data_IF_472485959499
#
_entry.id   IF_472485959499
#
_cell.length_a   1.000
_cell.length_b   1.000
_cell.length_c   1.000
_cell.angle_alpha   90.00
_cell.angle_beta   90.00
_cell.angle_gamma   90.00
#
_symmetry.space_group_name_H-M   'P 1'
#
loop_
_entity.id
_entity.type
_entity.pdbx_description
1 polymer ?
#
# COMPACT_ATOMS: atom_id res chain seq x y z
N UNK A 1 0.91 -27.09 19.60
CA UNK A 1 0.53 -26.01 19.36
C UNK A 1 -0.81 -25.86 18.54
N UNK A 2 -1.52 -24.71 18.80
CA UNK A 2 -2.84 -24.18 18.15
C UNK A 2 -2.99 -22.82 17.76
N UNK A 3 -3.13 -22.25 16.67
CA UNK A 3 -3.24 -20.43 16.57
C UNK A 3 -4.22 -20.55 15.46
N UNK A 4 -4.69 -19.35 15.87
CA UNK A 4 -5.88 -18.64 15.61
C UNK A 4 -5.53 -16.98 15.83
N UNK A 5 -7.01 -16.32 15.23
CA UNK A 5 -7.15 -14.45 15.70
C UNK A 5 -7.97 -14.52 16.84
N UNK A 6 -7.62 -13.76 17.41
CA UNK A 6 -8.52 -13.23 18.49
C UNK A 6 -9.34 -11.84 18.12
N UNK A 7 -10.58 -11.99 18.11
CA UNK A 7 -11.43 -10.47 17.57
C UNK A 7 -11.96 -9.93 19.02
N UNK A 8 -11.33 -8.79 19.72
CA UNK A 8 -12.17 -8.53 20.97
C UNK A 8 -11.59 -9.58 21.94
N UNK A 9 -10.74 -9.88 22.24
CA UNK A 9 -10.79 -11.11 23.01
C UNK A 9 -11.38 -12.33 23.09
N UNK A 10 -12.26 -12.60 21.92
CA UNK A 10 -13.15 -13.99 21.65
C UNK A 10 -11.83 -14.27 20.09
N UNK A 11 -11.50 -15.66 20.54
CA UNK A 11 -10.98 -16.69 19.79
C UNK A 11 -11.61 -17.04 18.63
N UNK A 12 -11.32 -16.90 17.02
CA UNK A 12 -11.71 -18.30 16.57
C UNK A 12 -11.90 -19.57 17.10
N UNK A 13 -13.29 -20.29 16.88
CA UNK A 13 -13.90 -21.46 17.03
C UNK A 13 -12.90 -22.52 16.88
N UNK A 14 -12.28 -22.90 15.43
CA UNK A 14 -11.67 -23.37 14.95
C UNK A 14 -10.04 -22.88 15.05
N UNK A 15 -9.03 -23.63 15.83
CA UNK A 15 -7.49 -23.20 15.53
C UNK A 15 -6.51 -24.62 14.08
N UNK A 16 -5.76 -23.94 14.25
CA UNK A 16 -5.01 -24.49 13.45
C UNK A 16 -3.51 -24.76 13.61
N UNK A 17 -3.12 -25.63 12.80
CA UNK A 17 -1.28 -25.84 13.08
C UNK A 17 -0.59 -24.82 12.93
N UNK A 18 -1.11 -23.80 12.11
CA UNK A 18 -0.22 -22.80 11.76
C UNK A 18 -0.90 -21.54 11.22
N UNK A 19 -0.76 -19.89 11.69
CA UNK A 19 -1.54 -19.11 11.18
C UNK A 19 -0.53 -18.29 10.76
N UNK A 20 -0.49 -17.44 9.38
CA UNK A 20 0.10 -16.17 9.40
C UNK A 20 -0.96 -15.22 8.59
N UNK A 21 0.35 -14.29 8.20
CA UNK A 21 -0.22 -12.90 7.12
C UNK A 21 -1.77 -13.00 7.63
N UNK A 22 -1.85 -12.48 9.04
CA UNK A 22 -3.29 -11.87 9.22
C UNK A 22 -4.24 -10.86 8.60
N UNK A 23 -4.97 -10.54 8.25
CA UNK A 23 -5.77 -9.39 7.58
C UNK A 23 -6.83 -9.85 8.46
N UNK A 24 -7.53 -7.86 8.82
CA UNK A 24 -8.82 -7.63 9.10
C UNK A 24 -9.33 -6.71 8.10
N UNK A 25 -10.66 -7.13 8.03
CA UNK A 25 -11.59 -6.14 7.04
C UNK A 25 -11.84 -4.53 7.37
N UNK A 26 -12.00 -4.03 6.59
CA UNK A 26 -12.29 -2.54 7.47
C UNK A 26 -12.79 -2.33 8.35
N UNK A 27 -14.30 -2.48 9.19
CA UNK A 27 -14.82 -2.51 10.16
C UNK A 27 -14.07 -3.11 11.05
N UNK A 28 -13.19 -4.01 11.19
CA UNK A 28 -12.49 -4.66 11.95
C UNK A 28 -13.00 -5.56 13.22
N UNK A 29 -14.39 -6.23 12.08
CA UNK A 29 -15.31 -7.06 12.56
C UNK A 29 -14.77 -8.51 12.46
N UNK A 30 -14.21 -8.57 11.34
CA UNK A 30 -13.99 -10.02 10.75
C UNK A 30 -12.17 -10.49 10.26
N UNK A 31 -11.55 -11.45 10.33
CA UNK A 31 -10.35 -11.50 10.77
C UNK A 31 -10.14 -12.98 9.13
N UNK A 32 -8.50 -12.88 8.72
CA UNK A 32 -8.40 -13.62 7.40
C UNK A 32 -6.93 -14.46 7.86
N UNK A 33 -6.81 -15.25 8.03
CA UNK A 33 -5.30 -16.09 8.10
C UNK A 33 -4.83 -17.34 6.81
N UNK A 34 -3.60 -17.23 6.29
CA UNK A 34 -3.38 -18.18 5.85
C UNK A 34 -3.02 -19.50 6.92
N UNK A 35 -3.58 -20.44 6.43
CA UNK A 35 -3.61 -21.57 7.29
C UNK A 35 -3.15 -22.87 7.27
N UNK A 36 -2.69 -23.70 8.02
CA UNK A 36 -2.58 -24.83 7.36
C UNK A 36 -3.20 -26.18 7.45
N UNK A 37 -3.88 -27.07 6.98
CA UNK A 37 -5.25 -27.86 7.08
C UNK A 37 -4.59 -28.77 8.04
N UNK A 38 -3.58 -29.62 7.06
CA UNK A 38 -2.66 -31.05 7.43
C UNK A 38 -1.45 -30.53 7.79
N UNK A 39 -1.30 -31.66 8.46
CA UNK A 39 0.29 -31.35 9.15
C UNK A 39 1.19 -31.86 8.35
N UNK A 40 2.19 -30.82 8.03
CA UNK A 40 3.61 -30.91 7.85
C UNK A 40 4.78 -32.05 8.21
N UNK A 41 5.12 -33.31 8.14
CA UNK A 41 5.96 -33.59 8.74
C UNK A 41 7.25 -33.08 8.00
N UNK A 42 8.65 -33.70 8.81
CA UNK A 42 9.66 -32.32 8.56
C UNK A 42 10.20 -33.27 7.16
N UNK A 43 10.73 -32.41 6.15
CA UNK A 43 10.81 -32.89 5.15
C UNK A 43 10.03 -33.45 4.08
N UNK A 44 9.37 -33.53 4.60
CA UNK A 44 7.51 -34.26 3.36
C UNK A 44 7.44 -33.16 2.63
N UNK A 45 8.66 -33.36 1.45
CA UNK A 45 8.53 -32.05 0.00
C UNK A 45 7.00 -32.63 -0.44
N UNK A 46 6.99 -33.72 -0.52
CA UNK A 46 5.67 -34.49 -1.35
C UNK A 46 3.89 -34.03 -1.38
N UNK A 47 4.34 -34.06 0.29
CA UNK A 47 2.89 -33.35 0.65
C UNK A 47 2.99 -31.88 0.49
N UNK A 48 3.55 -31.06 0.46
CA UNK A 48 3.70 -29.88 0.60
C UNK A 48 3.36 -29.25 -0.53
N UNK A 49 4.54 -30.02 -1.59
CA UNK A 49 3.86 -29.90 -3.17
C UNK A 49 2.04 -29.98 -3.52
N UNK A 50 1.77 -31.06 -2.74
CA UNK A 50 0.30 -31.43 -3.22
C UNK A 50 -0.47 -30.40 -2.61
N UNK A 51 0.33 -29.18 -1.77
CA UNK A 51 -0.75 -27.80 -1.28
C UNK A 51 -1.39 -28.44 0.16
N UNK A 52 -0.63 -27.86 1.22
CA UNK A 52 -1.40 -27.81 2.62
C UNK A 52 -2.44 -26.03 3.17
N UNK A 53 -2.64 -25.16 2.23
CA UNK A 53 -2.49 -23.78 3.02
C UNK A 53 -3.76 -23.48 2.29
N UNK A 54 -4.00 -22.39 3.14
CA UNK A 54 -5.88 -21.78 2.59
C UNK A 54 -5.93 -20.45 3.28
N UNK A 55 -6.85 -20.17 3.13
CA UNK A 55 -7.22 -18.72 3.71
C UNK A 55 -8.32 -19.34 4.60
N UNK A 56 -8.59 -19.09 6.05
CA UNK A 56 -9.03 -19.28 7.26
C UNK A 56 -9.95 -17.53 7.17
N UNK A 57 -10.97 -17.68 7.30
CA UNK A 57 -12.01 -16.22 7.32
C UNK A 57 -12.91 -16.73 8.56
N UNK A 58 -12.76 -16.24 9.82
CA UNK A 58 -12.74 -16.12 11.03
C UNK A 58 -13.33 -17.67 11.25
N UNK A 59 -11.63 -18.22 11.46
CA UNK A 59 -11.36 -19.73 11.96
C UNK A 59 -11.94 -20.77 10.61
N UNK A 60 -13.10 -20.32 9.70
CA UNK A 60 -13.82 -21.55 8.85
C UNK A 60 -12.66 -21.12 7.51
N UNK A 61 -11.99 -22.33 6.97
CA UNK A 61 -11.22 -22.74 6.17
C UNK A 61 -11.99 -22.27 4.59
N UNK A 62 -11.25 -21.74 3.49
CA UNK A 62 -11.54 -22.03 2.29
C UNK A 62 -11.49 -23.68 1.97
N UNK A 63 -12.16 -23.73 1.04
CA UNK A 63 -12.33 -25.16 0.68
C UNK A 63 -11.44 -25.51 -0.33
N UNK A 64 -10.63 -25.14 -0.79
CA UNK A 64 -9.58 -24.73 -1.93
C UNK A 64 -8.59 -24.79 -1.25
N UNK A 65 -7.48 -25.88 -1.63
CA UNK A 65 -6.26 -26.26 -0.90
C UNK A 65 -4.87 -25.09 -2.11
N UNK A 66 -4.02 -24.54 -1.91
CA UNK A 66 -3.18 -24.34 -2.29
C UNK A 66 -1.33 -24.56 -1.74
N UNK A 67 -0.32 -24.46 -2.65
CA UNK A 67 0.85 -24.58 -2.20
C UNK A 67 1.23 -23.75 -1.06
N UNK A 68 1.13 -22.73 -1.32
CA UNK A 68 1.34 -21.32 -0.48
C UNK A 68 -0.25 -20.37 -0.58
N UNK A 69 -0.07 -19.48 0.03
CA UNK A 69 -1.40 -18.07 0.17
C UNK A 69 -0.13 -17.21 1.27
N UNK A 70 -0.19 -16.18 0.53
CA UNK A 70 0.41 -14.82 1.06
C UNK A 70 -0.50 -13.79 1.39
N UNK A 71 0.19 -12.27 0.97
CA UNK A 71 -1.09 -11.06 0.72
C UNK A 71 -2.27 -11.48 0.62
N UNK A 72 -2.92 -10.82 1.25
CA UNK A 72 -4.83 -10.87 1.12
C UNK A 72 -5.18 -9.73 1.46
N UNK A 73 -6.13 -9.36 1.02
CA UNK A 73 -6.99 -7.97 0.97
C UNK A 73 -8.62 -8.24 0.68
N UNK A 74 -9.44 -7.54 2.51
CA UNK A 74 -11.00 -7.41 2.20
C UNK A 74 -11.21 -6.56 1.05
N UNK A 75 -12.57 -6.47 0.47
CA UNK A 75 -13.36 -5.91 -0.10
C UNK A 75 -13.67 -4.31 0.80
N UNK A 76 -14.10 -3.55 0.58
CA UNK A 76 -14.74 -2.45 0.94
C UNK A 76 -15.28 -2.76 1.85
N UNK A 77 -16.60 -3.59 1.59
CA UNK A 77 -17.78 -4.05 2.55
C UNK A 77 -17.19 -5.03 3.51
N UNK A 78 -16.07 -5.47 3.44
CA UNK A 78 -15.53 -6.76 4.30
C UNK A 78 -16.17 -8.22 4.08
N UNK A 79 -16.68 -8.26 3.25
CA UNK A 79 -17.89 -9.54 2.86
C UNK A 79 -17.26 -10.69 2.05
N UNK A 80 -15.79 -10.17 1.22
CA UNK A 80 -14.82 -10.67 0.23
C UNK A 80 -13.61 -10.73 0.36
N UNK A 81 -13.23 -11.36 -0.18
CA UNK A 81 -11.66 -11.41 0.28
C UNK A 81 -10.48 -11.77 -0.72
N UNK A 82 -9.69 -11.55 -1.03
CA UNK A 82 -8.68 -12.09 -2.20
C UNK A 82 -7.34 -12.06 -1.43
N UNK A 83 -6.60 -13.17 -1.90
CA UNK A 83 -5.62 -13.46 -1.67
C UNK A 83 -4.68 -14.00 -2.75
N UNK A 84 -3.32 -13.51 -2.66
CA UNK A 84 -2.16 -14.20 -3.49
C UNK A 84 -1.68 -15.68 -3.19
N UNK A 85 -1.97 -16.40 -4.69
CA UNK A 85 -1.44 -18.32 -4.09
C UNK A 85 -0.73 -18.71 -5.22
N UNK A 86 -0.19 -19.91 -4.96
CA UNK A 86 0.95 -20.43 -5.13
C UNK A 86 -0.03 -21.91 -5.58
N UNK A 87 -0.15 -22.47 -6.68
CA UNK A 87 -1.32 -23.74 -7.25
C UNK A 87 -0.33 -24.27 -7.51
N UNK A 88 1.41 -24.79 -7.69
CA UNK A 88 1.86 -25.55 -7.89
C UNK A 88 4.02 -24.87 -7.74
N UNK A 89 4.44 -25.63 -8.12
CA UNK A 89 6.03 -24.90 -7.99
C UNK A 89 6.87 -23.85 -8.99
N UNK A 90 5.43 -23.16 -10.11
CA UNK A 90 6.11 -22.30 -11.10
C UNK A 90 4.37 -21.32 -11.34
N UNK A 91 3.52 -21.89 -10.97
CA UNK A 91 2.14 -21.23 -11.27
C UNK A 91 1.83 -20.52 -9.69
N UNK A 92 1.42 -18.93 -10.41
CA UNK A 92 1.09 -18.32 -9.38
C UNK A 92 -0.56 -17.40 -9.91
N UNK A 93 -1.48 -17.25 -8.84
CA UNK A 93 -2.23 -16.22 -9.58
C UNK A 93 -3.10 -15.67 -8.24
N UNK A 94 -4.22 -15.14 -8.34
CA UNK A 94 -4.94 -14.35 -7.31
C UNK A 94 -6.22 -15.48 -7.05
N UNK A 95 -6.70 -15.62 -5.71
CA UNK A 95 -8.07 -16.14 -5.56
C UNK A 95 -9.09 -15.32 -4.72
N UNK A 96 -9.92 -15.15 -5.29
CA UNK A 96 -11.25 -14.67 -4.89
C UNK A 96 -12.28 -15.84 -4.31
N UNK A 97 -12.40 -15.62 -3.24
CA UNK A 97 -13.19 -16.21 -2.28
C UNK A 97 -12.94 -17.94 -2.52
N UNK A 98 -11.53 -18.10 -2.10
CA UNK A 98 -11.01 -19.59 -2.44
C UNK A 98 -11.18 -19.66 -3.91
N UNK A 99 -11.63 -19.20 -5.27
CA UNK A 99 -11.75 -19.52 -6.47
C UNK A 99 -10.57 -18.67 -6.90
N UNK A 100 -9.45 -19.14 -7.57
CA UNK A 100 -8.61 -18.65 -8.50
C UNK A 100 -8.81 -17.82 -9.40
N UNK A 101 -8.56 -16.76 -10.26
CA UNK A 101 -8.42 -16.33 -11.86
C UNK A 101 -7.66 -18.08 -12.66
N UNK A 102 -8.49 -17.83 -13.50
CA UNK A 102 -8.10 -19.11 -14.65
C UNK A 102 -6.85 -18.70 -15.33
N UNK A 103 -5.99 -17.68 -15.17
CA UNK A 103 -4.67 -17.14 -15.65
C UNK A 103 -3.74 -17.57 -14.74
N UNK A 104 -2.72 -17.72 -15.10
CA UNK A 104 -1.22 -17.87 -14.34
C UNK A 104 -0.14 -17.48 -14.73
N UNK A 105 0.46 -17.11 -13.43
CA UNK A 105 1.84 -16.13 -13.76
C UNK A 105 2.95 -16.34 -13.27
N UNK A 106 4.14 -15.99 -13.75
CA UNK A 106 5.56 -16.52 -12.87
C UNK A 106 5.37 -16.05 -11.26
N UNK A 107 4.62 -15.25 -11.20
CA UNK A 107 4.70 -14.39 -9.85
C UNK A 107 3.57 -13.27 -9.82
N UNK A 108 2.85 -13.17 -8.81
CA UNK A 108 2.11 -12.20 -8.64
C UNK A 108 1.86 -11.41 -7.33
N UNK A 109 1.85 -9.99 -6.89
CA UNK A 109 1.91 -9.36 -5.81
C UNK A 109 0.52 -9.05 -5.34
N UNK A 110 0.07 -8.42 -4.03
CA UNK A 110 -1.04 -8.59 -3.09
C UNK A 110 -1.92 -8.07 -4.05
N UNK A 111 -3.43 -8.84 -3.79
CA UNK A 111 -4.39 -8.15 -4.36
C UNK A 111 -4.95 -6.97 -3.60
N UNK A 112 -5.55 -5.86 -4.44
CA UNK A 112 -6.64 -5.10 -4.03
C UNK A 112 -7.99 -5.06 -4.52
N UNK A 113 -8.83 -5.14 -4.19
CA UNK A 113 -10.45 -4.60 -4.61
C UNK A 113 -10.48 -3.19 -5.35
N UNK A 114 -11.04 -3.25 -6.18
CA UNK A 114 -11.44 -1.79 -7.20
C UNK A 114 -12.57 -1.55 -6.31
N UNK A 115 -12.88 -0.18 -5.85
CA UNK A 115 -13.61 0.17 -4.91
C UNK A 115 -15.17 -0.01 -5.18
N UNK A 116 -15.48 0.15 -6.06
CA UNK A 116 -16.91 0.35 -6.84
C UNK A 116 -17.02 -0.89 -8.03
N UNK A 117 -16.19 -1.48 -8.70
CA UNK A 117 -16.42 -2.60 -9.83
C UNK A 117 -16.51 -4.07 -8.94
N UNK A 118 -16.10 -4.24 -7.73
CA UNK A 118 -15.50 -5.31 -6.77
C UNK A 118 -15.05 -6.01 -7.78
N UNK A 119 -14.28 -5.96 -8.78
CA UNK A 119 -12.80 -6.73 -9.50
C UNK A 119 -11.92 -6.58 -8.51
N UNK A 120 -10.85 -7.62 -9.15
CA UNK A 120 -9.20 -7.65 -8.10
C UNK A 120 -8.19 -6.95 -9.69
N UNK A 121 -7.56 -5.84 -8.57
CA UNK A 121 -6.17 -5.79 -9.37
C UNK A 121 -4.79 -6.15 -8.51
N UNK A 122 -4.45 -6.73 -9.47
CA UNK A 122 -2.75 -7.41 -8.84
C UNK A 122 -2.03 -6.79 -10.00
N UNK A 123 -0.70 -6.67 -9.59
CA UNK A 123 0.27 -7.05 -10.31
C UNK A 123 1.05 -8.31 -10.42
N UNK A 124 0.92 -8.58 -11.80
CA UNK A 124 1.46 -9.96 -12.49
C UNK A 124 2.58 -9.89 -12.89
N UNK A 125 3.28 -11.08 -12.91
CA UNK A 125 4.51 -11.21 -13.59
C UNK A 125 4.57 -12.28 -15.43
N UNK A 126 4.28 -11.32 -16.48
CA UNK A 126 3.94 -11.95 -17.10
C UNK A 126 4.81 -11.44 -18.47
N UNK A 127 5.74 -13.02 -18.79
CA UNK A 127 6.70 -12.66 -19.85
C UNK A 127 7.98 -12.00 -19.50
N UNK A 128 8.65 -12.21 -18.21
CA UNK A 128 9.61 -11.87 -17.34
C UNK A 128 9.53 -10.65 -17.12
N UNK A 129 8.37 -9.61 -17.09
CA UNK A 129 8.04 -8.29 -16.75
C UNK A 129 6.82 -8.44 -16.00
N UNK A 130 6.87 -7.06 -14.96
CA UNK A 130 5.22 -6.79 -14.33
C UNK A 130 4.54 -6.07 -15.08
N UNK A 131 3.49 -6.29 -15.00
CA UNK A 131 1.98 -5.56 -15.39
C UNK A 131 1.07 -5.08 -14.49
N UNK A 132 0.13 -4.84 -14.70
CA UNK A 132 -1.11 -4.89 -13.64
C UNK A 132 -2.38 -5.62 -14.29
N UNK A 133 -2.15 -6.54 -14.02
CA UNK A 133 -3.81 -7.00 -13.92
C UNK A 133 -5.16 -6.69 -13.06
N UNK A 134 -6.35 -7.18 -14.11
CA UNK A 134 -7.61 -7.16 -13.22
C UNK A 134 -8.47 -8.17 -13.48
N UNK A 135 -9.07 -9.19 -12.71
CA UNK A 135 -9.39 -10.19 -12.93
C UNK A 135 -8.58 -11.24 -13.49
N UNK A 136 -7.38 -11.07 -13.62
CA UNK A 136 -6.94 -12.00 -14.55
C UNK A 136 -6.26 -11.80 -15.82
N UNK A 137 -6.64 -10.49 -16.23
CA UNK A 137 -6.60 -9.83 -17.72
C UNK A 137 -5.17 -8.46 -17.52
N UNK A 138 -4.21 -8.73 -18.08
CA UNK A 138 -3.92 -7.61 -18.18
C UNK A 138 -3.74 -6.59 -18.90
N UNK A 139 -4.16 -5.31 -17.86
CA UNK A 139 -5.08 -4.14 -18.43
C UNK A 139 -3.52 -2.53 -18.64
N UNK A 140 -2.41 -2.64 -18.53
CA UNK A 140 -1.60 -1.92 -18.93
C UNK A 140 -0.76 -2.67 -20.07
N UNK A 141 -0.92 -2.11 -21.15
CA UNK A 141 0.13 -2.35 -22.18
C UNK A 141 1.88 -2.24 -22.15
N UNK A 142 2.05 -1.28 -20.54
CA UNK A 142 3.50 -0.49 -20.28
C UNK A 142 3.73 -1.72 -19.31
N UNK A 143 5.35 -2.81 -19.77
CA UNK A 143 5.73 -3.67 -18.59
C UNK A 143 6.92 -3.18 -17.72
N UNK A 144 7.01 -3.76 -16.63
CA UNK A 144 7.89 -2.71 -15.79
C UNK A 144 9.16 -4.02 -15.11
N UNK A 145 9.81 -3.34 -14.81
CA UNK A 145 11.30 -4.12 -13.93
C UNK A 145 10.36 -4.48 -12.42
N UNK A 146 9.64 -3.47 -12.14
CA UNK A 146 8.88 -4.40 -11.34
C UNK A 146 7.27 -3.41 -10.63
N UNK A 147 6.42 -3.85 -9.98
CA UNK A 147 5.22 -2.55 -9.97
C UNK A 147 4.30 -3.15 -8.57
N UNK A 148 4.53 -2.57 -8.25
CA UNK A 148 3.50 -2.61 -6.62
C UNK A 148 2.53 -1.69 -6.01
N UNK A 149 1.85 -1.66 -5.02
CA UNK A 149 1.16 -0.28 -4.39
C UNK A 149 0.02 0.52 -5.18
N UNK A 150 -0.61 -0.77 -5.89
CA UNK A 150 -1.74 -0.36 -6.97
C UNK A 150 -3.00 0.65 -5.81
N UNK A 151 -3.08 1.24 -6.37
CA UNK A 151 -4.46 2.06 -6.18
C UNK A 151 -5.15 2.90 -6.97
N UNK A 152 -6.57 2.66 -6.71
CA UNK A 152 -7.49 3.83 -7.23
C UNK A 152 -7.50 4.89 -7.01
N UNK A 153 -7.56 5.92 -7.78
CA UNK A 153 -7.95 7.06 -7.79
C UNK A 153 -9.75 7.68 -6.47
N UNK A 154 -9.78 8.34 -5.87
CA UNK A 154 -11.08 8.77 -4.97
C UNK A 154 -11.62 8.52 -6.56
N UNK A 155 -11.35 9.08 -7.32
CA UNK A 155 -12.88 9.70 -8.29
C UNK A 155 -13.38 8.63 -9.55
N UNK A 156 -12.28 6.92 -9.06
CA UNK A 156 -12.50 5.99 -9.74
C UNK A 156 -12.32 6.27 -11.86
N UNK A 157 -11.34 7.13 -11.77
CA UNK A 157 -10.51 7.61 -13.46
C UNK A 157 -9.69 6.65 -13.78
N UNK A 158 -8.64 6.81 -12.51
CA UNK A 158 -7.52 6.47 -12.75
C UNK A 158 -6.53 5.32 -11.67
N UNK A 159 -5.87 4.36 -12.30
CA UNK A 159 -4.92 3.37 -11.41
C UNK A 159 -3.78 3.56 -11.28
N UNK A 160 -3.36 4.23 -10.16
CA UNK A 160 -1.80 4.62 -9.96
C UNK A 160 -0.77 3.30 -9.60
N UNK A 161 0.30 2.77 -9.34
CA UNK A 161 1.31 2.25 -9.00
C UNK A 161 2.67 2.75 -8.76
N UNK A 162 3.50 2.47 -7.77
CA UNK A 162 5.22 1.95 -7.87
C UNK A 162 5.50 1.31 -9.04
N UNK A 163 6.63 2.02 -9.80
CA UNK A 163 6.79 1.15 -10.77
C UNK A 163 8.32 1.42 -10.74
N UNK A 164 8.86 0.24 -11.54
CA UNK A 164 10.10 0.33 -11.82
C UNK A 164 10.85 0.29 -13.63
N UNK A 165 10.22 1.58 -14.19
CA UNK A 165 10.70 1.51 -15.58
C UNK A 165 11.93 1.20 -16.03
N UNK A 166 12.55 1.00 -15.56
CA UNK A 166 14.42 0.79 -15.67
C UNK A 166 14.46 -0.23 -14.08
N UNK A 167 15.79 -1.37 -14.18
CA UNK A 167 16.40 -1.49 -12.71
C UNK A 167 16.66 -0.54 -12.03
N UNK A 168 16.29 -0.48 -10.96
CA UNK A 168 16.84 -0.02 -9.53
C UNK A 168 16.67 1.76 -9.83
N UNK A 169 15.57 2.23 -10.95
CA UNK A 169 14.61 3.50 -10.88
C UNK A 169 12.98 3.14 -10.96
N UNK A 170 12.96 4.25 -9.52
CA UNK A 170 11.53 3.65 -9.02
C UNK A 170 10.72 5.19 -9.57
N UNK A 171 9.28 5.22 -9.68
CA UNK A 171 8.50 5.89 -10.39
C UNK A 171 7.84 5.78 -10.01
N UNK A 172 6.01 6.69 -10.01
CA UNK A 172 4.70 6.51 -10.24
C UNK A 172 4.07 6.44 -11.91
N UNK A 173 3.58 4.96 -11.73
CA UNK A 173 2.91 5.20 -13.57
C UNK A 173 1.22 5.54 -13.14
N UNK A 174 0.42 6.55 -13.66
CA UNK A 174 -0.51 6.45 -14.02
C UNK A 174 -1.02 5.51 -15.04
N UNK A 175 -1.96 4.50 -14.96
CA UNK A 175 -2.59 4.11 -16.23
C UNK A 175 -1.65 3.20 -17.06
N UNK A 176 -0.61 2.84 -16.50
CA UNK A 176 0.40 1.97 -17.31
C UNK A 176 1.21 3.13 -17.92
N UNK A 177 1.58 4.81 -17.46
CA UNK A 177 2.20 5.64 -17.71
C UNK A 177 3.06 5.87 -16.83
N UNK A 178 4.66 5.96 -16.83
CA UNK A 178 5.59 6.14 -15.95
C UNK A 178 5.56 7.16 -16.04
N UNK A 179 5.54 8.24 -14.80
CA UNK A 179 6.35 9.67 -14.83
C UNK A 179 7.87 9.92 -15.14
N UNK A 180 8.30 10.80 -15.94
CA UNK A 180 9.70 10.98 -16.31
C UNK A 180 10.55 10.99 -14.58
N UNK A 181 10.71 11.45 -13.84
CA UNK A 181 11.11 11.74 -12.62
C UNK A 181 11.23 10.19 -11.99
N UNK A 182 12.36 10.06 -11.47
CA UNK A 182 12.92 8.59 -10.70
C UNK A 182 13.57 8.63 -9.92
N UNK A 183 13.36 7.80 -9.19
CA UNK A 183 14.54 7.85 -7.96
C UNK A 183 15.18 6.38 -7.79
N UNK A 184 16.37 6.41 -7.58
CA UNK A 184 17.48 5.26 -7.17
C UNK A 184 17.25 4.16 -6.25
N UNK A 185 17.18 4.75 -5.12
CA UNK A 185 16.95 4.26 -3.92
C UNK A 185 15.59 3.75 -3.14
N UNK A 186 14.44 4.64 -3.33
CA UNK A 186 13.16 4.18 -3.17
C UNK A 186 12.14 5.20 -3.58
N UNK A 187 10.90 4.57 -3.71
CA UNK A 187 9.70 5.57 -3.92
C UNK A 187 8.43 4.77 -2.69
N UNK A 188 7.84 5.36 -2.05
CA UNK A 188 6.99 4.89 -1.05
C UNK A 188 5.68 5.79 -0.50
N UNK A 189 5.14 5.78 0.48
CA UNK A 189 3.78 6.67 0.48
C UNK A 189 3.16 7.46 -0.39
N UNK A 190 2.50 6.73 -1.59
CA UNK A 190 1.76 7.47 -2.47
C UNK A 190 0.40 7.76 -2.05
N UNK A 191 0.26 8.81 -2.34
CA UNK A 191 -1.32 9.17 -2.41
C UNK A 191 -1.91 10.42 -2.81
N UNK A 192 -3.25 10.13 -3.26
CA UNK A 192 -3.93 10.27 -4.07
C UNK A 192 -4.50 12.05 -4.00
N UNK A 193 -4.88 12.63 -4.13
CA UNK A 193 -5.73 14.39 -3.73
C UNK A 193 -6.98 13.61 -3.53
N UNK A 194 -7.65 14.27 -2.82
CA UNK A 194 -9.19 14.07 -2.65
C UNK A 194 -10.37 13.87 -3.31
N UNK A 195 -9.93 14.97 -4.53
CA UNK A 195 -10.53 14.74 -5.73
C UNK A 195 -10.36 13.61 -6.97
N UNK A 196 -8.69 12.97 -6.55
CA UNK A 196 -8.20 12.25 -7.36
C UNK A 196 -7.39 12.57 -8.66
N UNK A 197 -7.05 14.04 -8.74
CA UNK A 197 -6.53 14.61 -9.66
C UNK A 197 -4.94 14.89 -9.93
N UNK A 198 -4.91 15.03 -8.46
CA UNK A 198 -3.45 14.77 -8.25
C UNK A 198 -2.66 13.61 -7.48
N UNK A 199 -1.62 13.67 -7.27
CA UNK A 199 -0.95 12.40 -7.02
C UNK A 199 0.40 13.17 -6.44
N UNK A 200 0.85 12.90 -5.39
CA UNK A 200 2.39 12.89 -4.59
C UNK A 200 2.34 11.05 -4.07
N UNK A 201 3.44 11.30 -3.81
CA UNK A 201 4.67 10.15 -3.64
C UNK A 201 6.13 10.66 -2.61
N UNK A 202 6.71 9.72 -1.83
CA UNK A 202 8.29 10.49 -1.08
C UNK A 202 8.83 9.29 -2.13
N UNK A 203 10.07 9.96 -2.70
CA UNK A 203 11.44 9.45 -3.16
C UNK A 203 12.74 9.73 -2.31
N UNK A 204 13.18 8.99 -2.66
CA UNK A 204 15.10 8.64 -1.87
C UNK A 204 16.14 9.10 -2.75
N UNK A 205 16.70 9.76 -2.70
CA UNK A 205 17.86 10.10 -4.15
C UNK A 205 19.32 10.44 -2.85
N UNK A 206 20.30 9.95 -3.48
CA UNK A 206 21.75 10.64 -2.91
C UNK A 206 21.47 10.15 -1.45
N UNK A 207 21.13 9.52 -0.63
CA UNK A 207 20.53 9.84 1.12
C UNK A 207 19.60 10.90 1.19
N UNK A 208 18.89 11.55 0.49
CA UNK A 208 17.59 12.61 0.76
C UNK A 208 16.35 12.11 0.60
N UNK A 209 15.65 12.81 0.90
CA UNK A 209 14.31 12.50 0.79
C UNK A 209 13.77 13.98 0.07
N UNK A 210 12.46 13.66 -1.19
CA UNK A 210 11.83 14.26 -1.80
C UNK A 210 10.15 14.05 -1.93
N UNK A 211 9.73 15.17 -1.88
CA UNK A 211 8.04 15.29 -1.94
C UNK A 211 7.94 15.34 -3.65
N UNK A 212 7.95 13.92 -4.25
CA UNK A 212 7.29 14.28 -5.54
C UNK A 212 5.68 14.53 -5.89
N UNK A 213 5.09 15.61 -6.54
CA UNK A 213 3.80 16.01 -6.86
C UNK A 213 3.55 16.49 -8.10
N UNK A 214 2.82 15.42 -8.89
CA UNK A 214 2.01 15.24 -10.41
C UNK A 214 3.17 15.07 -11.27
N UNK A 215 4.27 14.31 -10.64
CA UNK A 215 5.70 14.15 -11.66
C UNK A 215 6.63 15.22 -11.48
N UNK A 216 6.29 16.43 -10.70
CA UNK A 216 7.91 16.94 -10.45
C UNK A 216 8.32 16.94 -8.90
N UNK A 217 9.65 17.39 -9.11
CA UNK A 217 9.91 16.78 -7.55
C UNK A 217 10.17 18.21 -6.82
N UNK A 218 10.08 18.39 -5.64
CA UNK A 218 10.26 19.50 -4.93
C UNK A 218 11.36 19.75 -5.11
N UNK A 219 12.01 21.20 -5.11
CA UNK A 219 13.03 21.45 -5.11
C UNK A 219 13.88 21.32 -3.67
N UNK A 220 13.64 21.53 -2.60
CA UNK A 220 14.12 21.36 -1.13
C UNK A 220 14.05 20.03 -0.82
N UNK A 221 14.85 18.98 -0.35
CA UNK A 221 15.17 17.64 0.05
C UNK A 221 15.59 18.16 1.26
N UNK A 222 15.53 16.56 2.49
CA UNK A 222 15.31 16.40 3.69
C UNK A 222 15.90 15.47 3.97
N UNK A 223 16.72 15.39 5.46
CA UNK A 223 16.89 13.85 6.14
C UNK A 223 16.08 12.70 5.97
N UNK A 224 14.83 13.29 6.27
CA UNK A 224 13.37 12.36 6.21
C UNK A 224 12.45 13.44 5.91
N UNK A 225 11.64 12.64 5.45
CA UNK A 225 9.68 13.05 4.97
C UNK A 225 9.19 11.98 5.00
N UNK A 226 7.35 12.84 5.68
CA UNK A 226 6.65 11.77 6.13
C UNK A 226 5.38 11.55 4.49
N UNK A 227 4.86 10.79 4.95
CA UNK A 227 3.61 10.72 3.54
C UNK A 227 2.90 12.24 3.28
N UNK A 228 2.86 12.59 2.51
CA UNK A 228 2.49 13.71 2.34
C UNK A 228 1.15 13.77 2.61
N UNK A 229 0.25 15.29 2.63
CA UNK A 229 -1.38 14.84 3.01
C UNK A 229 -1.53 16.33 1.92
N UNK A 230 -2.74 15.94 1.60
CA UNK A 230 -3.45 16.87 0.78
C UNK A 230 -4.58 18.14 1.30
N UNK A 231 -4.94 19.13 0.91
CA UNK A 231 -5.56 19.88 1.57
C UNK A 231 -7.30 19.36 1.02
N UNK A 232 -8.34 19.46 1.37
CA UNK A 232 -9.52 18.92 1.17
C UNK A 232 -10.23 19.22 -0.10
N UNK A 233 -9.91 20.55 -0.53
CA UNK A 233 -9.38 21.09 -2.13
C UNK A 233 -8.39 20.79 -3.25
N UNK A 234 -7.75 19.97 -2.49
CA UNK A 234 -6.31 19.45 -3.52
C UNK A 234 -5.00 20.49 -3.71
N UNK A 235 -5.48 22.24 -3.51
CA UNK A 235 -4.33 22.48 -3.58
C UNK A 235 -3.13 22.82 -2.98
N UNK A 236 -3.40 22.23 -1.29
CA UNK A 236 -2.32 22.40 -1.06
C UNK A 236 -1.56 20.70 -0.54
N UNK A 237 -0.29 20.32 -0.81
CA UNK A 237 0.22 19.31 -0.26
C UNK A 237 1.20 20.12 0.80
N UNK A 238 0.92 19.35 1.85
CA UNK A 238 1.71 19.40 3.32
C UNK A 238 2.49 17.93 3.21
N UNK A 239 4.05 17.94 3.98
CA UNK A 239 4.60 17.02 4.12
C UNK A 239 5.39 17.44 5.91
N UNK A 240 5.27 16.61 6.69
CA UNK A 240 6.21 16.66 8.05
C UNK A 240 7.58 16.34 7.35
N UNK A 241 8.69 17.03 7.53
CA UNK A 241 9.89 16.73 7.20
C UNK A 241 10.96 16.99 8.78
N UNK A 242 12.49 16.43 8.03
CA UNK A 242 13.50 16.55 9.21
C UNK A 242 14.77 17.04 8.27
N UNK A 243 14.89 18.05 9.11
CA UNK A 243 16.19 18.66 8.50
C UNK A 243 17.36 18.98 9.30
N UNK A 244 18.90 18.72 8.89
CA UNK A 244 19.66 19.10 10.17
C UNK A 244 19.16 18.40 11.80
N UNK A 245 18.59 17.19 11.69
CA UNK A 245 17.93 16.33 12.84
C UNK A 245 17.14 16.93 13.64
N UNK A 246 16.41 18.41 12.84
CA UNK A 246 15.34 19.00 13.52
C UNK A 246 13.97 18.70 12.69
N UNK A 247 12.54 18.83 13.74
CA UNK A 247 11.41 18.45 12.50
C UNK A 247 10.87 19.93 12.17
N UNK A 248 10.16 19.46 10.92
CA UNK A 248 9.61 21.10 10.49
C UNK A 248 7.87 20.52 9.66
N UNK A 249 7.26 21.13 9.00
CA UNK A 249 6.39 21.16 8.30
C UNK A 249 7.11 21.42 6.55
N UNK A 250 7.24 21.39 5.31
CA UNK A 250 6.60 21.74 4.33
C UNK A 250 5.87 22.02 3.79
N UNK A 251 5.23 23.16 3.21
CA UNK A 251 3.83 22.89 2.23
C UNK A 251 4.16 23.51 0.58
N UNK A 252 3.46 23.31 -0.28
CA UNK A 252 3.88 23.73 -1.85
C UNK A 252 5.41 23.55 -1.95
N UNK A 253 6.37 22.44 -1.65
CA UNK A 253 7.89 23.52 -1.52
C UNK A 253 8.15 24.19 -0.56
N UNK A 254 7.63 24.80 0.00
CA UNK A 254 8.29 25.96 0.85
C UNK A 254 8.23 25.55 3.08
N UNK A 255 9.12 25.70 3.17
CA UNK A 255 9.51 24.85 4.63
C UNK A 255 9.33 25.99 5.76
N UNK A 256 7.94 25.64 6.29
CA UNK A 256 7.78 26.77 7.72
C UNK A 256 9.02 26.86 8.63
N UNK A 257 9.13 28.54 9.09
CA UNK A 257 10.09 28.86 9.41
C UNK A 257 11.02 28.66 10.58
N UNK A 258 9.67 27.67 11.37
CA UNK A 258 10.00 26.74 12.97
C UNK A 258 10.76 25.47 12.65
N UNK A 259 11.67 25.37 13.31
CA UNK A 259 11.99 23.72 13.71
C UNK A 259 11.80 23.51 15.37
N UNK A 260 11.36 22.20 15.48
CA UNK A 260 11.01 21.54 16.48
C UNK A 260 11.74 20.42 17.04
N UNK A 261 12.00 19.66 18.07
CA UNK A 261 11.91 18.64 18.61
C UNK A 261 11.92 17.50 18.12
N UNK A 262 9.86 17.67 17.97
CA UNK A 262 9.00 16.63 17.52
C UNK A 262 8.23 17.67 16.70
N UNK A 263 7.01 16.60 15.54
CA UNK A 263 6.32 17.04 14.95
C UNK A 263 5.50 16.05 14.92
N UNK A 264 4.12 16.18 14.64
CA UNK A 264 3.04 15.61 14.16
C UNK A 264 2.93 15.63 12.92
N UNK A 265 1.77 14.59 12.30
CA UNK A 265 1.64 14.90 10.96
C UNK A 265 0.42 16.09 10.56
N UNK A 266 0.64 16.81 10.00
CA UNK A 266 -0.17 18.31 9.85
C UNK A 266 -1.55 17.65 8.85
N UNK A 267 -2.55 18.23 9.76
CA UNK A 267 -3.49 18.19 9.85
C UNK A 267 -4.50 19.63 8.92
N UNK A 268 -4.86 19.32 7.67
CA UNK A 268 -5.89 20.96 6.80
C UNK A 268 -7.21 20.59 7.67
N UNK A 269 -7.41 21.96 8.17
CA UNK A 269 -9.07 22.50 8.09
C UNK A 269 -9.94 21.99 7.14
N UNK A 270 -11.07 22.12 7.46
CA UNK A 270 -11.94 21.07 6.37
C UNK A 270 -12.06 22.32 5.55
N UNK A 271 -11.65 24.02 5.52
CA UNK A 271 -11.72 24.64 4.40
C UNK A 271 -10.73 24.37 3.33
N UNK A 272 -9.15 23.96 4.30
CA UNK A 272 -8.14 23.93 3.19
C UNK A 272 -7.48 25.48 3.67
N UNK A 273 -7.40 26.21 3.93
CA UNK A 273 -7.11 27.58 4.62
C UNK A 273 -6.13 27.80 5.91
N UNK A 274 -6.50 26.61 6.87
CA UNK A 274 -5.49 26.53 7.65
C UNK A 274 -5.14 25.62 8.09
N UNK A 275 -3.91 25.47 8.59
CA UNK A 275 -3.47 23.61 9.13
C UNK A 275 -2.94 23.69 10.70
N UNK A 276 -3.46 22.65 10.78
CA UNK A 276 -3.04 22.28 12.54
C UNK A 276 -1.34 21.70 12.53
N UNK A 277 -0.69 22.36 13.40
CA UNK A 277 0.29 21.94 13.71
C UNK A 277 0.66 21.68 15.19
N UNK A 278 1.15 20.34 15.39
CA UNK A 278 1.82 19.96 16.78
C UNK A 278 2.76 19.41 16.75
N UNK A 279 3.48 20.18 17.92
CA UNK A 279 5.38 20.28 18.08
C UNK A 279 5.65 20.02 19.05
N UNK A 280 6.02 19.47 19.71
CA UNK A 280 7.50 20.07 21.04
C UNK A 280 8.95 20.40 20.70
N UNK A 281 8.56 21.63 21.79
CA UNK A 281 10.02 22.51 21.75
C UNK A 281 10.22 22.61 23.15
N UNK A 282 11.33 22.26 23.14
CA UNK A 282 11.86 22.34 24.48
C UNK A 282 10.93 21.85 25.75
N UNK A 283 11.03 20.54 25.31
CA UNK A 283 9.80 19.74 26.23
C UNK A 283 8.79 20.59 26.51
N UNK A 284 8.13 21.00 25.60
CA UNK A 284 6.69 22.31 25.75
C UNK A 284 5.84 21.50 24.62
N UNK A 285 4.86 21.05 24.95
CA UNK A 285 3.53 21.19 23.48
C UNK A 285 2.86 22.04 23.27
N UNK A 286 2.77 22.21 21.53
CA UNK A 286 2.56 23.32 21.32
C UNK A 286 1.17 22.90 20.35
N UNK A 287 -0.19 23.15 20.43
CA UNK A 287 -0.95 23.27 19.35
C UNK A 287 -1.33 24.58 19.01
N UNK A 288 -1.01 24.36 17.14
CA UNK A 288 -1.05 25.88 16.05
C UNK A 288 -2.01 25.61 15.60
N UNK A 289 -2.56 26.41 15.03
CA UNK A 289 -3.45 26.92 13.68
C UNK A 289 -3.38 27.68 13.33
N UNK A 290 -2.53 26.95 11.92
CA UNK A 290 -2.07 28.03 11.19
C UNK A 290 -2.69 28.72 9.70
N UNK A 291 -2.53 29.74 9.16
CA UNK A 291 -3.06 29.86 7.96
C UNK A 291 -2.11 29.25 7.12
N UNK A 292 -2.45 28.74 6.12
CA UNK A 292 -1.20 27.87 5.23
C UNK A 292 -0.68 29.15 4.10
N UNK A 293 -1.00 30.17 4.09
CA UNK A 293 -0.82 31.42 3.15
C UNK A 293 0.33 32.27 4.23
N UNK A 294 0.83 31.56 5.61
CA UNK A 294 2.05 32.49 5.93
C UNK A 294 2.72 31.37 6.70
N UNK A 295 2.92 30.17 5.58
CA UNK A 295 4.04 29.28 5.23
C UNK A 295 4.54 29.34 3.85
N UNK A 296 3.44 29.27 2.90
CA UNK A 296 3.75 29.56 1.28
C UNK A 296 4.20 30.90 0.94
N UNK A 297 4.86 31.49 1.78
CA UNK A 297 4.78 33.02 1.33
C UNK A 297 6.64 33.32 1.39
#
# INVERSE_FOLDING_TARGET
>A
MKYGVAVNGVPWSELFSNATEIAANPAGTRTAATVQLEDLGQANIEKFQKGVFTVAIDGTPWKQKFVNVWKKTFNTAGDRLAAEVRLNLYDYTIAVDGTPWNETFSSVWQPTFHPTKNTVLAPVRADGKWTLAEDGKAIWGTKFFQLWHQMVSPNQTNIAAIVAPQFGRWTMAIDGVPWYATFGEMLVEPVFSPSGSRLAALGKENGKWHVMLDGDIWKNSFDMAWQPVFSPNGQYVAAKVEVNGKFSLAVNDCLWKRTCDACWDPIFSPCGEKILCRTLENGTYYRRVIPVQDIVR
#
